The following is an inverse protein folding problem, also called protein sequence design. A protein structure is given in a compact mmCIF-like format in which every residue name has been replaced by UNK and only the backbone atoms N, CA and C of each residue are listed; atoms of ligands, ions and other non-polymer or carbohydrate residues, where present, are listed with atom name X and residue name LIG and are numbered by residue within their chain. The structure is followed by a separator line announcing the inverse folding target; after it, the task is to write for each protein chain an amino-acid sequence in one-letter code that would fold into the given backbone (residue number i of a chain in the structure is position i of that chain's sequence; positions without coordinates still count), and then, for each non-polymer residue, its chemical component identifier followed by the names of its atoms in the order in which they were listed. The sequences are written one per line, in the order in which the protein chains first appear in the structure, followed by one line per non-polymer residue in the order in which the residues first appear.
data_IF_251982997353
#
_entry.id   IF_251982997353
#
_cell.length_a   1.000
_cell.length_b   1.000
_cell.length_c   1.000
_cell.angle_alpha   90.00
_cell.angle_beta   90.00
_cell.angle_gamma   90.00
#
_symmetry.space_group_name_H-M   'P 1'
#
loop_
_entity.id
_entity.type
_entity.pdbx_description
1 polymer ?
#
# COMPACT_ATOMS: atom_id res chain seq x y z
N UNK A 1 28.36 14.41 39.81
CA UNK A 1 28.05 15.79 38.83
C UNK A 1 28.52 15.39 37.41
N UNK A 2 27.88 14.78 36.62
CA UNK A 2 28.12 14.94 34.94
C UNK A 2 26.41 15.18 34.18
N UNK A 3 26.04 16.14 33.74
CA UNK A 3 25.37 16.72 33.20
C UNK A 3 25.05 15.91 31.61
N UNK A 4 23.50 15.21 31.88
CA UNK A 4 23.20 14.76 30.61
C UNK A 4 23.11 15.77 29.68
N UNK A 5 23.60 15.72 28.14
CA UNK A 5 22.99 16.69 27.07
C UNK A 5 21.89 16.07 26.22
N UNK A 6 20.84 16.89 26.45
CA UNK A 6 19.42 16.37 26.23
C UNK A 6 19.89 16.76 24.00
N UNK A 7 19.74 15.87 23.07
CA UNK A 7 19.79 15.68 21.54
C UNK A 7 18.21 16.63 21.85
N UNK A 8 18.17 17.67 21.06
CA UNK A 8 17.53 18.60 20.61
C UNK A 8 16.85 17.96 19.13
N UNK A 9 15.66 17.05 19.08
CA UNK A 9 15.25 16.98 17.54
C UNK A 9 14.57 18.20 16.91
N UNK A 10 15.37 18.74 16.31
CA UNK A 10 15.06 19.92 15.28
C UNK A 10 13.82 19.57 14.16
N UNK A 11 12.89 19.82 14.52
CA UNK A 11 11.67 19.70 13.22
C UNK A 11 12.43 21.04 12.04
N UNK A 12 12.74 20.18 10.42
CA UNK A 12 13.24 21.63 9.40
C UNK A 12 11.94 21.94 9.34
N UNK A 13 11.19 22.75 9.64
CA UNK A 13 10.02 23.32 8.83
C UNK A 13 10.79 24.45 7.66
N UNK A 14 10.85 24.12 6.58
CA UNK A 14 11.26 24.99 4.69
C UNK A 14 10.06 25.49 4.79
N UNK A 15 10.25 26.50 5.43
CA UNK A 15 9.74 27.84 4.65
C UNK A 15 10.09 28.49 3.47
N UNK A 16 9.79 28.07 2.39
CA UNK A 16 9.98 28.25 1.16
C UNK A 16 9.73 29.56 0.27
N UNK A 17 9.99 30.66 0.20
CA UNK A 17 9.93 32.00 -0.72
C UNK A 17 10.46 32.04 -1.95
N UNK A 18 8.95 30.60 -2.44
CA UNK A 18 9.17 30.92 -4.43
C UNK A 18 7.87 31.62 -4.77
N UNK A 19 8.15 32.51 -5.81
CA UNK A 19 7.24 32.82 -6.28
C UNK A 19 5.63 31.91 -6.68
N UNK A 20 4.35 32.79 -6.50
CA UNK A 20 3.47 31.49 -6.39
C UNK A 20 2.92 31.02 -7.94
N UNK A 21 3.87 30.79 -8.57
CA UNK A 21 3.97 31.40 -10.17
C UNK A 21 3.22 30.18 -11.29
N UNK A 22 3.29 28.83 -10.77
CA UNK A 22 2.79 27.76 -11.64
C UNK A 22 1.31 26.67 -10.90
N UNK A 23 1.02 27.57 -9.92
CA UNK A 23 -0.21 26.96 -9.63
C UNK A 23 -1.64 27.52 -9.75
N UNK A 24 -2.59 26.71 -10.35
CA UNK A 24 -3.56 27.08 -11.28
C UNK A 24 -4.39 28.38 -10.35
N UNK A 25 -4.48 28.21 -9.47
CA UNK A 25 -4.73 29.34 -8.76
C UNK A 25 -4.11 29.93 -7.81
N UNK A 26 -4.12 31.38 -6.77
CA UNK A 26 -4.29 31.81 -5.81
C UNK A 26 -4.83 31.23 -4.70
N UNK A 27 -3.41 30.18 -3.92
CA UNK A 27 -4.18 29.70 -2.89
C UNK A 27 -3.40 31.07 -1.53
N UNK A 28 -4.69 31.50 -0.64
CA UNK A 28 -4.62 32.25 0.35
C UNK A 28 -4.59 31.43 1.86
N UNK A 29 -4.97 30.13 1.50
CA UNK A 29 -5.53 29.68 2.82
C UNK A 29 -4.55 28.29 3.13
N UNK A 30 -3.67 28.42 4.64
CA UNK A 30 -3.09 27.33 4.72
C UNK A 30 -3.93 25.79 4.80
N UNK A 31 -3.49 24.91 3.94
CA UNK A 31 -3.91 23.57 3.20
C UNK A 31 -2.65 22.85 4.17
N UNK A 32 -2.99 21.63 4.81
CA UNK A 32 -2.53 20.82 5.41
C UNK A 32 -2.85 19.20 5.00
N UNK A 33 -2.06 18.60 4.93
CA UNK A 33 -2.27 16.88 4.06
C UNK A 33 -1.25 15.95 4.82
N UNK A 34 -1.95 14.32 5.41
CA UNK A 34 -1.56 13.46 6.05
C UNK A 34 -1.88 12.35 4.82
N UNK A 35 -0.29 11.85 4.59
CA UNK A 35 -0.23 11.03 3.35
C UNK A 35 0.36 9.93 3.80
N UNK A 36 0.76 9.11 3.11
CA UNK A 36 1.54 7.59 3.36
C UNK A 36 2.77 7.67 2.88
N UNK A 37 3.60 7.86 3.11
CA UNK A 37 4.97 7.84 2.99
C UNK A 37 5.80 7.03 2.07
N UNK A 38 5.61 7.32 0.63
CA UNK A 38 6.31 6.91 -0.74
C UNK A 38 6.23 7.57 -1.80
N UNK A 39 7.04 7.17 -3.24
CA UNK A 39 7.43 8.05 -4.07
C UNK A 39 6.20 8.74 -4.89
N UNK A 40 5.26 8.14 -5.07
CA UNK A 40 4.30 8.84 -5.52
C UNK A 40 2.93 9.30 -4.44
N UNK A 41 2.95 9.79 -3.43
CA UNK A 41 2.65 10.49 -2.34
C UNK A 41 3.72 11.62 -2.34
N UNK A 42 4.88 11.12 -2.49
CA UNK A 42 5.66 12.50 -2.37
C UNK A 42 5.64 13.35 -3.83
N UNK A 43 5.45 12.96 -4.97
CA UNK A 43 5.24 13.24 -6.27
C UNK A 43 4.27 14.70 -6.21
N UNK A 44 2.96 13.75 -6.09
CA UNK A 44 1.75 14.45 -5.17
C UNK A 44 1.89 15.97 -4.63
N UNK A 45 2.95 15.60 -3.39
CA UNK A 45 2.64 16.57 -2.05
C UNK A 45 3.40 17.75 -2.83
N UNK A 46 4.41 17.09 -3.55
CA UNK A 46 5.54 18.52 -4.08
C UNK A 46 4.96 19.03 -5.06
N UNK A 47 4.21 19.10 -5.43
CA UNK A 47 3.42 19.57 -7.15
C UNK A 47 1.60 20.41 -5.89
N UNK A 48 1.55 19.51 -4.98
CA UNK A 48 0.76 20.41 -4.37
C UNK A 48 1.35 21.74 -3.33
N UNK A 49 2.84 21.78 -3.13
CA UNK A 49 3.42 22.47 -2.69
C UNK A 49 3.12 24.21 -3.52
N UNK A 50 3.55 23.71 -4.75
CA UNK A 50 3.04 24.87 -5.93
C UNK A 50 2.29 25.50 -5.86
N UNK A 51 1.54 25.56 -5.32
CA UNK A 51 0.29 26.54 -4.81
C UNK A 51 0.85 27.44 -3.37
N UNK A 52 1.83 26.85 -2.73
CA UNK A 52 1.98 27.59 -1.40
C UNK A 52 1.28 27.58 -0.38
N UNK A 53 1.32 28.32 1.03
CA UNK A 53 0.62 27.58 1.84
C UNK A 53 0.06 27.13 2.26
N UNK A 54 0.63 25.28 1.66
CA UNK A 54 1.12 24.30 1.85
C UNK A 54 2.06 23.74 2.94
N UNK A 55 1.02 22.68 3.91
CA UNK A 55 1.79 21.71 4.85
C UNK A 55 2.10 20.06 4.70
N UNK A 56 2.32 19.17 3.99
CA UNK A 56 2.53 18.21 3.71
C UNK A 56 3.34 17.38 4.97
N UNK A 57 2.48 16.51 5.52
CA UNK A 57 3.44 14.87 6.29
C UNK A 57 3.29 13.96 5.41
N UNK A 58 4.50 13.40 5.33
CA UNK A 58 4.40 12.28 4.67
C UNK A 58 5.11 11.29 5.79
N UNK A 59 3.99 9.91 6.77
CA UNK A 59 4.15 9.08 7.83
C UNK A 59 3.62 7.93 7.19
N UNK A 60 4.89 6.42 7.25
CA UNK A 60 4.40 5.04 7.69
C UNK A 60 3.83 5.21 8.45
N UNK A 61 3.42 5.60 9.33
CA UNK A 61 2.24 5.17 10.47
C UNK A 61 1.03 6.16 10.80
N UNK A 62 0.52 6.90 8.96
CA UNK A 62 -0.67 7.36 8.22
C UNK A 62 -1.40 7.14 9.19
N UNK A 63 -2.21 5.36 9.07
CA UNK A 63 -3.16 5.10 9.33
C UNK A 63 -3.43 4.67 10.59
N UNK A 64 -2.55 5.06 11.26
CA UNK A 64 -2.86 5.16 12.92
C UNK A 64 -3.28 6.62 13.24
N UNK A 65 -2.98 7.26 12.87
CA UNK A 65 -2.57 9.31 13.04
C UNK A 65 -4.12 9.03 12.46
N UNK A 66 -4.03 9.26 11.31
CA UNK A 66 -4.98 9.98 10.54
C UNK A 66 -6.98 9.92 11.01
N UNK A 67 -7.25 8.91 11.81
CA UNK A 67 -8.44 8.81 12.34
C UNK A 67 -8.57 10.13 13.57
N UNK A 68 -7.80 9.77 14.80
CA UNK A 68 -7.42 10.81 15.63
C UNK A 68 -7.06 12.51 14.78
N UNK A 69 -6.32 12.53 14.01
CA UNK A 69 -6.36 13.92 13.45
C UNK A 69 -7.49 14.45 12.40
N UNK A 70 -8.39 13.35 12.30
CA UNK A 70 -9.72 14.03 11.23
C UNK A 70 -10.45 14.36 12.50
N UNK A 71 -10.91 13.55 13.25
CA UNK A 71 -11.69 13.40 14.48
C UNK A 71 -11.83 14.90 15.50
N UNK A 72 -10.65 15.72 15.47
CA UNK A 72 -10.31 16.35 16.18
C UNK A 72 -11.29 18.18 15.56
N UNK A 73 -11.15 19.14 16.42
CA UNK A 73 -12.09 19.76 15.85
C UNK A 73 -11.76 21.28 15.95
N UNK A 74 -11.34 21.85 14.88
CA UNK A 74 -11.17 21.37 14.05
C UNK A 74 -10.47 20.79 13.48
N UNK A 75 -10.71 19.67 12.09
CA UNK A 75 -9.17 18.85 12.01
C UNK A 75 -7.70 19.70 11.90
N UNK A 76 -6.82 18.59 12.72
CA UNK A 76 -5.57 18.94 12.33
C UNK A 76 -5.08 18.91 11.04
N UNK A 77 -5.86 17.85 9.68
CA UNK A 77 -5.79 17.76 8.19
C UNK A 77 -6.38 18.43 7.48
N UNK A 78 -6.63 18.92 6.30
CA UNK A 78 -7.72 19.45 5.57
C UNK A 78 -7.60 18.43 4.49
N UNK A 79 -6.18 17.27 4.02
CA UNK A 79 -6.26 16.71 3.15
C UNK A 79 -5.37 15.20 3.52
N UNK A 80 -6.55 14.23 3.35
CA UNK A 80 -6.08 12.54 4.07
C UNK A 80 -5.53 11.88 2.76
N UNK A 81 -4.23 11.24 2.72
CA UNK A 81 -4.16 10.67 1.66
C UNK A 81 -4.63 8.97 2.44
N UNK A 82 -5.36 8.67 1.50
CA UNK A 82 -6.12 7.09 1.34
C UNK A 82 -5.81 6.23 0.87
N UNK A 83 -5.91 4.97 1.43
CA UNK A 83 -6.02 3.40 0.20
C UNK A 83 -7.56 3.38 0.48
N UNK A 84 -8.33 2.08 0.19
CA UNK A 84 -9.96 1.47 -0.12
C UNK A 84 -9.89 0.91 1.58
N UNK A 85 -8.58 0.78 2.51
CA UNK A 85 -9.15 0.68 3.65
C UNK A 85 -8.68 1.42 4.42
N UNK A 86 -8.32 2.18 4.48
CA UNK A 86 -8.05 3.48 5.65
C UNK A 86 -8.85 4.93 4.93
N UNK A 87 -10.08 4.64 4.24
CA UNK A 87 -11.13 5.25 3.67
C UNK A 87 -12.15 5.13 4.81
N UNK A 88 -12.37 3.61 5.50
CA UNK A 88 -13.29 3.00 5.92
C UNK A 88 -13.92 3.85 7.07
N UNK A 89 -12.49 3.45 8.13
CA UNK A 89 -12.81 4.48 9.64
C UNK A 89 -12.88 5.95 9.41
N UNK A 90 -12.43 6.67 8.58
CA UNK A 90 -13.03 8.29 8.58
C UNK A 90 -14.40 8.52 8.25
N UNK A 91 -14.75 7.56 7.38
CA UNK A 91 -15.95 7.45 6.54
C UNK A 91 -17.00 7.16 7.57
N UNK A 92 -17.00 6.18 8.51
CA UNK A 92 -17.69 5.86 9.19
C UNK A 92 -17.76 6.64 10.66
N UNK A 93 -16.57 7.57 10.37
CA UNK A 93 -16.81 8.38 12.28
C UNK A 93 -17.07 9.12 11.32
N UNK A 94 -17.56 9.85 10.12
CA UNK A 94 -18.27 11.05 9.34
C UNK A 94 -17.45 12.39 9.83
N UNK A 95 -15.91 11.85 9.45
CA UNK A 95 -14.60 12.60 9.14
C UNK A 95 -14.56 13.51 8.11
N UNK A 96 -14.96 12.60 7.02
CA UNK A 96 -14.54 13.20 5.46
C UNK A 96 -16.45 13.44 5.22
N UNK A 97 -15.87 15.08 4.10
CA UNK A 97 -16.86 15.08 3.44
C UNK A 97 -17.65 14.14 2.07
N UNK A 98 -18.88 14.30 1.52
CA UNK A 98 -18.75 14.20 0.25
C UNK A 98 -17.91 15.44 -0.34
N UNK A 99 -17.75 14.88 -1.68
CA UNK A 99 -16.97 15.60 -2.76
C UNK A 99 -18.14 16.07 -4.05
N UNK A 100 -19.21 15.70 -3.77
CA UNK A 100 -19.96 16.20 -5.76
C UNK A 100 -19.79 17.86 -5.55
N UNK A 101 -20.07 18.62 -4.74
CA UNK A 101 -20.46 20.09 -5.09
C UNK A 101 -19.01 20.61 -5.28
N UNK A 102 -17.52 20.10 -4.85
CA UNK A 102 -16.58 20.65 -5.12
C UNK A 102 -16.01 19.70 -6.49
N UNK A 103 -16.21 18.89 -6.40
CA UNK A 103 -15.95 18.11 -8.05
C UNK A 103 -17.03 18.62 -9.50
N UNK A 104 -18.30 19.23 -8.79
CA UNK A 104 -18.97 19.93 -9.74
C UNK A 104 -18.63 21.50 -10.17
N UNK A 105 -17.40 22.04 -9.31
CA UNK A 105 -17.33 23.79 -9.16
C UNK A 105 -16.04 23.27 -9.69
N UNK A 106 -14.98 21.97 -9.68
CA UNK A 106 -13.68 22.48 -9.67
C UNK A 106 -12.98 21.31 -10.20
N UNK A 107 -13.95 20.00 -10.31
CA UNK A 107 -13.21 18.67 -10.87
C UNK A 107 -13.64 18.37 -12.56
N UNK A 108 -13.49 19.32 -13.27
CA UNK A 108 -13.86 19.33 -14.66
C UNK A 108 -13.15 18.14 -15.29
N UNK A 109 -11.52 18.10 -15.34
CA UNK A 109 -10.39 17.08 -15.72
C UNK A 109 -10.25 15.81 -14.85
N UNK A 110 -11.25 15.58 -14.04
CA UNK A 110 -11.41 14.19 -13.33
C UNK A 110 -11.85 13.07 -14.09
N UNK A 111 -11.43 12.20 -14.27
CA UNK A 111 -11.84 10.61 -15.10
C UNK A 111 -12.93 9.81 -13.93
N UNK A 112 -13.84 9.42 -14.72
CA UNK A 112 -15.09 8.53 -14.04
C UNK A 112 -14.15 7.56 -12.75
N UNK A 113 -13.18 6.95 -13.47
CA UNK A 113 -12.79 5.98 -12.68
C UNK A 113 -11.86 6.32 -11.59
N UNK A 114 -11.76 7.82 -11.63
CA UNK A 114 -11.10 8.49 -10.23
C UNK A 114 -11.92 9.04 -9.25
N UNK A 115 -13.61 8.79 -9.36
CA UNK A 115 -14.40 9.16 -8.54
C UNK A 115 -15.14 7.85 -7.65
N UNK A 116 -14.51 8.22 -6.40
CA UNK A 116 -14.67 7.02 -5.48
C UNK A 116 -15.89 7.29 -4.96
N UNK A 117 -16.97 6.25 -5.10
CA UNK A 117 -18.24 6.57 -4.42
C UNK A 117 -19.01 5.67 -3.50
N UNK A 118 -19.33 6.34 -2.41
CA UNK A 118 -20.18 5.47 -1.43
C UNK A 118 -21.42 6.03 -1.16
N UNK A 119 -22.44 5.43 -1.64
CA UNK A 119 -23.69 5.36 -1.51
C UNK A 119 -24.43 6.14 -2.41
N UNK A 120 -23.77 6.69 -3.40
CA UNK A 120 -23.79 7.40 -4.95
C UNK A 120 -23.19 8.79 -4.61
N UNK A 121 -22.49 9.05 -3.05
CA UNK A 121 -21.75 10.45 -3.40
C UNK A 121 -20.59 9.71 -3.64
N UNK A 122 -19.69 10.82 -3.61
CA UNK A 122 -17.79 11.27 -4.25
C UNK A 122 -17.96 11.12 -2.43
N UNK A 123 -16.55 10.12 -2.44
CA UNK A 123 -15.87 10.54 -0.75
C UNK A 123 -14.33 10.54 -1.04
N UNK A 124 -14.23 10.28 -2.31
CA UNK A 124 -12.25 10.19 -2.51
C UNK A 124 -12.77 10.30 -4.07
N UNK A 125 -10.85 11.46 -4.45
CA UNK A 125 -10.53 11.11 -5.54
C UNK A 125 -9.59 10.17 -5.64
N UNK A 126 -9.35 9.03 -6.03
CA UNK A 126 -8.33 8.07 -6.61
C UNK A 126 -7.37 8.75 -7.73
N UNK A 127 -6.14 8.64 -6.51
CA UNK A 127 -4.86 8.76 -8.29
C UNK A 127 -4.08 8.19 -7.93
N UNK A 128 -4.23 6.59 -7.90
CA UNK A 128 -3.15 5.76 -8.42
C UNK A 128 -3.95 4.55 -8.15
N UNK A 129 -3.91 3.10 -8.61
CA UNK A 129 -3.72 1.82 -8.47
C UNK A 129 -2.56 1.05 -8.09
N UNK A 130 -2.52 -0.32 -7.34
CA UNK A 130 -1.87 -0.54 -6.48
C UNK A 130 -1.80 -2.11 -6.45
N UNK A 131 -0.61 -3.17 -6.72
CA UNK A 131 -1.07 -3.87 -6.55
C UNK A 131 0.13 -4.79 -6.20
N UNK A 132 0.74 -5.76 -5.38
CA UNK A 132 1.09 -6.81 -5.14
C UNK A 132 1.52 -7.73 -6.53
N UNK A 133 2.93 -7.58 -7.08
CA UNK A 133 3.25 -8.89 -8.43
C UNK A 133 4.76 -8.98 -8.22
N UNK A 134 4.84 -10.32 -9.29
CA UNK A 134 6.07 -10.53 -8.56
C UNK A 134 7.05 -9.30 -9.45
N UNK A 135 8.22 -9.37 -8.86
CA UNK A 135 9.43 -8.22 -9.08
C UNK A 135 10.57 -9.38 -9.48
N UNK A 136 11.56 -9.91 -10.30
CA UNK A 136 12.64 -10.44 -10.69
C UNK A 136 13.57 -10.08 -11.15
N UNK A 137 14.64 -10.38 -10.76
CA UNK A 137 16.39 -10.20 -11.65
C UNK A 137 16.78 -10.85 -12.55
N UNK A 138 15.90 -10.64 -13.79
CA UNK A 138 15.64 -10.82 -15.45
C UNK A 138 17.02 -11.85 -15.33
N UNK A 139 18.18 -11.31 -15.43
CA UNK A 139 19.85 -11.35 -15.69
C UNK A 139 20.26 -12.56 -14.81
N UNK A 140 19.73 -12.64 -13.56
CA UNK A 140 20.31 -13.86 -12.39
C UNK A 140 18.94 -15.10 -13.30
N UNK A 141 17.54 -15.28 -13.52
CA UNK A 141 17.28 -16.06 -14.16
C UNK A 141 17.82 -16.29 -15.07
N UNK A 142 18.41 -15.61 -16.31
CA UNK A 142 18.95 -16.11 -17.64
C UNK A 142 19.96 -16.63 -17.63
N UNK A 143 20.83 -16.16 -16.56
CA UNK A 143 22.38 -16.83 -16.38
C UNK A 143 22.17 -18.35 -16.19
N UNK A 144 20.83 -18.25 -15.33
CA UNK A 144 20.69 -19.84 -14.88
C UNK A 144 19.75 -20.57 -15.82
N UNK A 145 19.59 -20.49 -16.77
CA UNK A 145 18.26 -20.55 -17.76
C UNK A 145 17.18 -21.42 -16.88
N UNK A 146 16.37 -20.01 -16.40
CA UNK A 146 15.16 -20.01 -15.54
C UNK A 146 14.41 -19.62 -16.28
N UNK A 147 12.81 -19.92 -16.10
CA UNK A 147 11.67 -19.53 -16.71
C UNK A 147 11.40 -18.41 -15.53
N UNK A 148 10.45 -17.22 -15.85
CA UNK A 148 9.65 -16.78 -15.01
C UNK A 148 8.84 -17.37 -13.96
N UNK A 149 8.46 -17.57 -12.86
CA UNK A 149 7.93 -18.57 -12.22
C UNK A 149 6.20 -17.54 -12.32
N UNK A 150 5.39 -18.51 -12.36
CA UNK A 150 3.80 -17.94 -12.38
C UNK A 150 2.91 -18.71 -11.27
N UNK A 151 3.80 -20.06 -11.01
CA UNK A 151 2.65 -20.02 -9.51
C UNK A 151 3.80 -20.14 -8.04
N UNK A 152 3.14 -19.97 -7.03
CA UNK A 152 3.95 -19.93 -5.63
C UNK A 152 4.58 -21.42 -5.46
N UNK A 153 4.62 -22.42 -5.92
CA UNK A 153 5.16 -23.74 -6.26
C UNK A 153 6.56 -23.54 -6.88
N UNK A 154 6.57 -22.84 -8.33
CA UNK A 154 7.66 -22.52 -9.35
C UNK A 154 8.51 -21.60 -8.40
N UNK A 155 7.83 -20.56 -7.84
CA UNK A 155 8.58 -19.72 -7.20
C UNK A 155 9.31 -20.37 -5.94
N UNK A 156 9.31 -21.21 -5.25
CA UNK A 156 9.79 -21.93 -4.23
C UNK A 156 11.00 -23.16 -4.98
N UNK A 157 10.68 -23.33 -5.99
CA UNK A 157 11.60 -24.59 -6.76
C UNK A 157 13.08 -23.57 -7.28
N UNK A 158 12.21 -22.14 -7.97
CA UNK A 158 13.70 -21.04 -8.18
C UNK A 158 14.06 -20.69 -7.17
N UNK A 159 13.63 -20.67 -5.85
CA UNK A 159 14.44 -20.40 -5.08
C UNK A 159 15.54 -20.94 -4.05
N UNK A 160 15.13 -22.03 -4.48
CA UNK A 160 15.38 -23.56 -3.94
C UNK A 160 17.20 -23.60 -4.31
N UNK A 161 16.27 -23.25 -6.30
CA UNK A 161 17.49 -23.92 -7.18
C UNK A 161 18.30 -22.67 -7.09
N UNK A 162 18.27 -21.46 -6.69
CA UNK A 162 19.37 -20.05 -6.76
C UNK A 162 19.63 -19.98 -5.14
N UNK A 163 19.57 -20.81 -4.27
CA UNK A 163 20.24 -21.09 -3.01
C UNK A 163 21.17 -22.13 -3.21
N UNK A 164 20.77 -23.06 -3.93
CA UNK A 164 21.33 -24.61 -4.01
C UNK A 164 22.79 -24.26 -4.64
N UNK A 165 23.10 -23.20 -5.42
CA UNK A 165 23.73 -22.96 -6.63
C UNK A 165 24.92 -21.60 -6.26
N UNK A 166 24.55 -20.87 -5.00
CA UNK A 166 24.91 -19.68 -4.16
C UNK A 166 24.58 -18.44 -5.11
N UNK A 167 23.64 -18.09 -6.20
CA UNK A 167 23.40 -17.26 -6.89
C UNK A 167 23.26 -15.90 -6.50
N UNK A 168 22.56 -15.53 -5.20
CA UNK A 168 22.33 -14.62 -4.34
C UNK A 168 22.48 -15.00 -2.79
N UNK A 169 21.96 -13.99 -2.11
CA UNK A 169 22.66 -13.92 -0.83
C UNK A 169 20.88 -14.68 -0.47
N UNK A 170 20.04 -13.90 -0.41
CA UNK A 170 18.50 -14.31 -0.35
C UNK A 170 17.46 -14.66 -1.70
N UNK A 171 17.52 -15.54 -1.90
CA UNK A 171 16.63 -16.05 -3.25
C UNK A 171 15.41 -14.82 -2.64
N UNK A 172 14.68 -15.14 -1.95
CA UNK A 172 13.24 -14.50 -1.82
C UNK A 172 13.07 -13.05 -0.75
N UNK A 173 12.58 -12.33 -0.95
CA UNK A 173 12.19 -11.13 -0.63
C UNK A 173 10.72 -11.15 -0.10
N UNK A 174 10.15 -10.31 1.12
CA UNK A 174 8.91 -10.69 1.30
C UNK A 174 8.53 -9.30 2.18
N UNK A 175 7.17 -9.04 2.37
CA UNK A 175 6.95 -7.89 3.14
C UNK A 175 6.28 -8.64 4.99
N UNK A 176 7.33 -8.96 5.60
CA UNK A 176 6.79 -9.99 6.24
C UNK A 176 6.60 -9.28 7.85
N UNK A 177 6.96 -8.46 7.83
CA UNK A 177 7.17 -6.98 9.03
C UNK A 177 5.55 -7.33 9.93
N UNK A 178 6.20 -8.25 11.13
CA UNK A 178 4.50 -7.87 11.97
C UNK A 178 3.71 -7.00 12.12
N UNK A 179 2.36 -7.43 12.22
CA UNK A 179 1.61 -6.16 12.34
C UNK A 179 1.05 -6.44 10.72
N UNK A 180 0.55 -5.08 10.50
CA UNK A 180 -0.59 -4.77 8.75
C UNK A 180 0.53 -5.36 7.67
N UNK A 181 1.89 -5.56 7.59
CA UNK A 181 2.13 -6.05 6.28
C UNK A 181 2.49 -7.68 6.44
N UNK A 182 2.36 -8.63 7.39
CA UNK A 182 1.87 -9.69 7.60
C UNK A 182 0.88 -9.92 7.61
N UNK A 183 -0.05 -9.34 7.71
CA UNK A 183 -1.83 -9.36 7.93
C UNK A 183 -1.85 -9.67 6.48
N UNK A 184 -1.80 -8.10 5.64
CA UNK A 184 -1.49 -8.24 4.03
C UNK A 184 -0.97 -9.69 3.14
N UNK A 185 0.25 -9.86 3.58
CA UNK A 185 0.66 -11.40 2.47
C UNK A 185 0.30 -12.43 2.83
N UNK A 186 -0.68 -12.82 4.24
CA UNK A 186 -1.55 -13.64 4.53
C UNK A 186 -3.01 -13.09 3.66
N UNK A 187 -3.63 -12.08 3.68
CA UNK A 187 -4.82 -12.07 3.01
C UNK A 187 -4.41 -12.13 1.47
N UNK A 188 -3.37 -11.51 1.23
CA UNK A 188 -3.24 -11.87 -0.59
C UNK A 188 -3.12 -13.75 -1.23
N UNK A 189 -2.48 -14.66 0.00
CA UNK A 189 -2.26 -15.57 0.29
C UNK A 189 -3.80 -16.85 0.36
N UNK A 190 -4.86 -16.02 1.18
CA UNK A 190 -5.51 -16.44 1.71
C UNK A 190 -6.69 -16.52 0.20
N UNK A 191 -6.84 -15.26 -0.23
CA UNK A 191 -7.75 -14.98 -1.65
C UNK A 191 -7.55 -16.22 -2.75
N UNK A 192 -5.64 -16.13 -2.37
CA UNK A 192 -5.26 -16.96 -3.95
C UNK A 192 -5.53 -18.58 -3.50
N UNK A 193 -5.74 -19.14 -2.57
CA UNK A 193 -6.56 -20.27 -2.30
C UNK A 193 -7.83 -20.64 -2.41
N UNK A 194 -8.45 -19.05 -2.97
CA UNK A 194 -9.99 -19.19 -3.20
C UNK A 194 -10.87 -19.18 -1.98
N UNK A 195 -10.03 -18.64 -0.45
CA UNK A 195 -10.82 -18.15 0.86
C UNK A 195 -11.62 -17.34 0.84
N UNK A 196 -13.02 -17.11 1.69
CA UNK A 196 -14.04 -15.88 2.03
C UNK A 196 -13.74 -16.03 3.59
N UNK A 197 -13.22 -14.81 3.76
CA UNK A 197 -13.29 -14.38 5.05
C UNK A 197 -14.05 -14.52 5.69
N UNK A 198 -15.82 -14.12 5.44
CA UNK A 198 -16.49 -14.37 6.45
C UNK A 198 -17.91 -14.93 6.00
N UNK A 199 -18.55 -15.69 6.68
CA UNK A 199 -19.68 -16.58 6.27
C UNK A 199 -20.81 -15.29 6.52
N UNK A 200 -21.67 -15.14 5.77
CA UNK A 200 -23.02 -14.59 5.87
C UNK A 200 -22.49 -12.79 6.07
N UNK A 201 -21.44 -12.06 6.10
CA UNK A 201 -21.28 -10.91 6.03
C UNK A 201 -20.25 -10.61 7.24
N UNK A 202 -20.33 -11.58 8.15
CA UNK A 202 -19.54 -11.62 10.17
C UNK A 202 -18.93 -12.02 10.10
N UNK A 203 -19.31 -12.93 10.39
CA UNK A 203 -18.64 -14.94 11.21
C UNK A 203 -17.58 -15.18 10.72
N UNK A 204 -16.63 -15.51 10.64
CA UNK A 204 -14.90 -15.31 10.35
C UNK A 204 -15.29 -16.70 10.22
N UNK A 205 -14.13 -16.69 8.62
CA UNK A 205 -13.77 -18.26 8.11
C UNK A 205 -12.79 -18.32 7.71
N UNK A 206 -11.30 -18.10 8.79
CA UNK A 206 -10.29 -18.21 7.97
C UNK A 206 -9.89 -19.79 8.91
N UNK A 207 -10.32 -20.30 9.23
CA UNK A 207 -9.85 -21.46 10.32
C UNK A 207 -10.63 -22.86 9.00
N UNK A 208 -9.93 -22.97 7.84
CA UNK A 208 -10.61 -23.88 6.99
C UNK A 208 -8.91 -24.33 6.09
N UNK A 209 -9.43 -25.35 5.34
CA UNK A 209 -8.03 -25.62 3.77
C UNK A 209 -7.74 -24.40 3.61
N UNK A 210 -8.01 -23.44 2.86
CA UNK A 210 -7.48 -22.30 2.29
C UNK A 210 -6.45 -21.54 3.34
N UNK A 211 -6.91 -21.39 4.59
CA UNK A 211 -6.14 -20.77 6.05
C UNK A 211 -4.63 -21.52 6.20
N UNK A 212 -5.26 -23.03 6.08
CA UNK A 212 -4.07 -23.70 6.37
C UNK A 212 -3.05 -23.14 5.02
N UNK A 213 -3.34 -23.82 4.26
CA UNK A 213 -2.61 -23.51 2.68
C UNK A 213 -1.59 -21.69 2.85
N UNK A 214 -2.52 -21.06 3.48
CA UNK A 214 -1.97 -19.73 3.03
C UNK A 214 -0.73 -19.18 4.41
N UNK A 215 -1.32 -19.95 5.49
CA UNK A 215 -0.27 -20.02 6.14
C UNK A 215 0.86 -20.77 6.10
N UNK A 216 0.69 -22.38 5.36
CA UNK A 216 1.92 -22.86 5.10
C UNK A 216 2.81 -22.73 4.02
N UNK A 217 2.36 -21.83 2.60
CA UNK A 217 2.69 -21.24 1.69
C UNK A 217 4.19 -20.16 2.23
N UNK A 218 3.09 -19.25 3.60
CA UNK A 218 4.12 -18.12 3.82
C UNK A 218 4.94 -18.55 4.58
N UNK A 219 4.85 -19.91 5.49
CA UNK A 219 6.18 -20.54 6.31
C UNK A 219 7.53 -20.97 5.21
N UNK A 220 6.88 -21.64 4.28
CA UNK A 220 7.56 -22.49 3.12
C UNK A 220 8.22 -21.38 2.71
N UNK A 221 8.01 -20.04 2.02
CA UNK A 221 8.76 -18.75 1.82
C UNK A 221 9.61 -18.45 3.06
N UNK A 222 9.57 -18.65 4.24
CA UNK A 222 10.60 -18.14 4.79
C UNK A 222 12.08 -18.56 4.84
N UNK A 223 11.97 -20.17 4.56
CA UNK A 223 13.41 -21.16 3.70
C UNK A 223 14.16 -20.26 3.04
N UNK A 224 13.87 -19.17 2.35
CA UNK A 224 14.57 -19.09 1.01
C UNK A 224 14.63 -17.20 1.55
N UNK A 225 14.36 -16.67 2.34
CA UNK A 225 14.57 -15.13 3.01
C UNK A 225 15.67 -14.76 3.90
N UNK A 226 15.90 -13.54 4.26
CA UNK A 226 16.28 -13.12 5.27
C UNK A 226 15.58 -13.23 6.53
N UNK A 227 16.93 -14.08 7.76
CA UNK A 227 16.28 -14.86 8.87
C UNK A 227 15.50 -13.73 9.78
N UNK A 228 15.89 -12.20 9.22
CA UNK A 228 15.30 -11.31 9.87
C UNK A 228 13.98 -10.81 9.16
N UNK A 229 13.17 -11.73 8.78
CA UNK A 229 11.77 -11.55 7.90
C UNK A 229 10.82 -10.67 8.74
N UNK A 230 10.61 -10.73 10.05
CA UNK A 230 9.71 -10.44 10.99
C UNK A 230 9.93 -8.72 10.93
N UNK A 231 10.70 -8.05 10.57
CA UNK A 231 11.11 -6.62 10.17
C UNK A 231 10.89 -6.21 9.08
N UNK A 232 11.00 -6.92 7.87
CA UNK A 232 10.75 -7.01 6.61
C UNK A 232 9.58 -5.93 5.91
N UNK A 233 9.34 -4.86 6.08
CA UNK A 233 8.89 -3.63 5.48
C UNK A 233 8.89 -3.51 3.79
N UNK A 234 7.89 -3.09 3.33
CA UNK A 234 7.85 -2.31 1.75
C UNK A 234 9.55 -2.01 1.14
N UNK A 235 9.72 -1.11 2.50
CA UNK A 235 11.55 -0.17 2.12
C UNK A 235 12.22 -1.12 2.23
N UNK A 236 12.28 -2.16 3.30
CA UNK A 236 13.23 -2.85 3.32
C UNK A 236 13.18 -3.93 1.82
N UNK A 237 12.23 -5.04 1.71
CA UNK A 237 12.64 -5.68 0.35
C UNK A 237 12.95 -4.78 -0.77
N UNK A 238 12.52 -3.68 -1.15
CA UNK A 238 12.83 -2.73 -1.90
C UNK A 238 14.59 -2.24 -1.87
N UNK A 239 14.86 -1.81 -0.62
CA UNK A 239 16.45 -1.89 -0.46
C UNK A 239 17.18 -3.49 -0.51
N UNK A 240 16.35 -3.98 -0.15
CA UNK A 240 17.58 -5.80 -0.43
C UNK A 240 17.61 -5.83 -1.99
N UNK A 241 16.73 -5.30 -2.86
CA UNK A 241 16.66 -5.30 -4.33
C UNK A 241 17.34 -4.30 -5.01
N UNK A 242 17.51 -3.30 -4.45
CA UNK A 242 18.77 -1.69 -4.81
C UNK A 242 20.01 -2.50 -4.75
N UNK A 243 20.47 -3.19 -3.34
CA UNK A 243 21.62 -3.38 -2.92
C UNK A 243 22.42 -5.14 -3.83
N UNK A 244 21.03 -5.65 -4.52
CA UNK A 244 21.10 -7.04 -5.26
C UNK A 244 21.14 -8.32 -4.57
N UNK A 245 20.45 -8.24 -3.21
CA UNK A 245 20.66 -8.98 -1.75
C UNK A 245 19.25 -10.23 -2.04
N UNK A 246 18.16 -9.97 -3.13
CA UNK A 246 17.26 -10.84 -3.47
C UNK A 246 17.03 -10.99 -5.04
N UNK A 247 16.81 -12.16 -5.53
CA UNK A 247 16.83 -12.50 -6.83
C UNK A 247 15.12 -12.19 -7.11
N UNK A 248 13.92 -12.48 -6.34
CA UNK A 248 12.32 -12.13 -6.70
C UNK A 248 11.36 -11.79 -5.48
N UNK A 249 10.73 -10.95 -5.59
CA UNK A 249 9.34 -10.84 -4.35
C UNK A 249 8.22 -10.40 -5.28
N UNK A 250 7.46 -10.81 -3.78
CA UNK A 250 6.03 -10.26 -4.28
C UNK A 250 6.20 -9.24 -3.80
N UNK A 251 6.04 -7.92 -4.15
CA UNK A 251 6.04 -6.50 -3.67
C UNK A 251 5.07 -5.55 -4.84
N UNK A 252 4.69 -4.38 -4.05
CA UNK A 252 4.04 -3.25 -4.12
C UNK A 252 4.27 -2.83 -5.60
N UNK A 253 3.33 -2.36 -6.69
CA UNK A 253 4.03 -1.89 -7.80
C UNK A 253 4.67 -0.37 -7.90
N UNK A 254 4.15 0.45 -6.40
CA UNK A 254 4.49 1.82 -5.59
C UNK A 254 6.21 1.71 -5.32
N UNK A 255 6.56 0.45 -5.87
CA UNK A 255 7.71 -0.01 -5.31
C UNK A 255 9.17 0.47 -6.48
N UNK A 256 8.35 -0.04 -7.47
CA UNK A 256 9.07 -0.63 -9.34
C UNK A 256 10.18 0.39 -9.52
N UNK A 257 9.10 1.83 -9.32
CA UNK A 257 10.53 2.88 -9.80
C UNK A 257 11.87 3.26 -9.14
N UNK A 258 11.56 2.72 -7.84
CA UNK A 258 12.58 3.36 -7.06
C UNK A 258 14.16 1.92 -7.58
N UNK A 259 13.81 0.93 -8.71
CA UNK A 259 14.51 0.06 -8.84
C UNK A 259 15.48 0.17 -9.90
N UNK A 260 14.89 1.37 -10.40
CA UNK A 260 15.69 2.11 -11.69
C UNK A 260 16.38 3.32 -11.17
N UNK A 261 16.43 4.26 -10.09
CA UNK A 261 17.05 5.16 -9.39
C UNK A 261 18.87 4.58 -9.38
N UNK A 262 19.40 5.41 -9.99
CA UNK A 262 20.92 5.09 -9.99
C UNK A 262 21.79 5.39 -8.99
N UNK A 263 21.16 6.70 -8.07
CA UNK A 263 21.64 7.04 -7.23
C UNK A 263 21.40 5.81 -6.16
N UNK A 264 20.47 5.40 -6.04
CA UNK A 264 20.40 4.36 -5.14
C UNK A 264 20.42 2.60 -5.31
N UNK A 265 20.31 2.20 -6.55
CA UNK A 265 20.49 1.40 -7.05
C UNK A 265 21.52 1.26 -7.64
N UNK A 266 22.20 -0.45 -7.42
CA UNK A 266 23.04 -1.52 -8.09
C UNK A 266 22.59 -2.09 -9.38
N UNK A 267 20.90 -2.57 -9.29
CA UNK A 267 20.47 -3.24 -9.83
C UNK A 267 19.23 -2.89 -11.47
N UNK A 268 19.88 -1.39 -11.86
CA UNK A 268 18.98 -1.01 -12.10
C UNK A 268 18.99 -1.40 -13.89
N UNK A 269 17.76 -1.28 -14.16
CA UNK A 269 17.58 -1.90 -15.77
C UNK A 269 17.78 -3.53 -15.65
N UNK A 270 17.61 -4.03 -14.48
CA UNK A 270 17.87 -5.64 -14.17
C UNK A 270 16.71 -6.16 -13.45
N UNK A 271 15.99 -5.34 -12.90
CA UNK A 271 14.88 -6.03 -12.27
C UNK A 271 13.16 -5.93 -13.28
N UNK A 272 12.82 -7.03 -13.54
CA UNK A 272 11.48 -7.74 -14.51
C UNK A 272 10.24 -7.43 -13.23
N UNK A 273 9.39 -7.44 -14.42
CA UNK A 273 8.12 -7.55 -13.85
C UNK A 273 7.18 -8.57 -14.46
N UNK A 274 6.41 -9.22 -13.53
CA UNK A 274 5.67 -10.06 -14.26
C UNK A 274 3.85 -10.01 -13.26
N UNK A 275 3.24 -10.94 -13.03
CA UNK A 275 1.86 -10.54 -12.45
C UNK A 275 2.19 -12.02 -11.39
N UNK A 276 1.51 -11.23 -10.15
CA UNK A 276 1.57 -12.26 -9.19
C UNK A 276 1.59 -13.48 -9.17
N UNK A 277 2.37 -14.25 -8.29
CA UNK A 277 2.14 -15.52 -8.75
C UNK A 277 0.74 -16.67 -8.58
N UNK A 278 -0.28 -17.44 -9.11
CA UNK A 278 -1.27 -17.83 -8.36
C UNK A 278 -0.68 -19.34 -7.26
N UNK A 279 -1.67 -18.86 -6.43
CA UNK A 279 -1.40 -20.15 -5.28
C UNK A 279 -1.76 -21.45 -5.40
N UNK A 280 -2.98 -21.55 -6.11
CA UNK A 280 -3.98 -22.82 -6.76
C UNK A 280 -4.49 -22.36 -7.76
N UNK A 281 -3.92 -23.94 -8.74
CA UNK A 281 -4.17 -23.29 -10.08
C UNK A 281 -6.00 -23.17 -10.37
N UNK A 282 -5.82 -22.31 -11.51
CA UNK A 282 -7.10 -21.91 -11.83
C UNK A 282 -7.68 -20.75 -10.81
N UNK A 283 -7.19 -20.48 -9.72
CA UNK A 283 -7.83 -19.26 -9.15
C UNK A 283 -7.12 -17.84 -9.76
N UNK A 284 -7.52 -17.24 -9.18
CA UNK A 284 -7.10 -15.75 -9.01
C UNK A 284 -5.47 -15.46 -8.53
N UNK A 285 -4.33 -14.58 -9.10
CA UNK A 285 -3.37 -14.29 -8.93
C UNK A 285 -3.63 -14.00 -7.36
N UNK A 286 -2.16 -14.55 -6.43
CA UNK A 286 -2.38 -14.17 -4.71
C UNK A 286 -1.99 -13.07 -4.55
N UNK A 287 -2.69 -12.18 -4.77
CA UNK A 287 -3.09 -10.42 -4.79
C UNK A 287 -4.40 -9.60 -4.30
N UNK A 288 -4.34 -8.46 -4.32
CA UNK A 288 -5.40 -7.58 -4.40
C UNK A 288 -4.92 -6.62 -5.04
N UNK A 289 -6.22 -5.82 -5.29
CA UNK A 289 -6.36 -4.88 -6.12
C UNK A 289 -6.87 -3.61 -5.55
N UNK A 290 -5.37 -2.10 -4.93
CA UNK A 290 -6.13 -1.38 -4.45
C UNK A 290 -5.73 0.00 -5.26
N UNK A 291 -6.40 0.94 -4.72
CA UNK A 291 -6.34 2.42 -5.14
C UNK A 291 -5.77 3.30 -4.04
N UNK A 292 -4.79 4.14 -3.88
CA UNK A 292 -4.57 5.53 -3.30
C UNK A 292 -5.47 6.96 -3.73
N UNK A 293 -5.66 7.66 -3.07
CA UNK A 293 -6.36 8.49 -3.20
C UNK A 293 -6.00 9.49 -2.10
N UNK A 294 -7.25 10.86 -2.15
CA UNK A 294 -7.50 11.72 -1.56
C UNK A 294 -8.35 11.60 -0.71
N UNK A 295 -8.91 12.14 0.15
CA UNK A 295 -10.06 13.03 0.84
C UNK A 295 -10.12 13.92 1.97
N UNK A 296 -11.30 14.88 1.99
CA UNK A 296 -11.54 16.08 2.92
C UNK A 296 -11.84 16.19 3.86
N UNK A 297 -11.34 16.70 5.00
CA UNK A 297 -12.02 16.38 6.49
C UNK A 297 -13.27 16.86 5.86
N UNK A 298 -14.28 16.80 7.32
CA UNK A 298 -15.45 17.32 7.24
C UNK A 298 -15.72 18.61 8.07
N UNK A 299 -14.69 18.69 9.06
CA UNK A 299 -14.62 19.53 10.43
C UNK A 299 -14.23 20.72 10.63
N UNK A 300 -14.04 21.46 8.56
CA UNK A 300 -13.11 22.68 8.52
C UNK A 300 -14.21 23.58 7.84
N UNK A 301 -13.97 24.76 7.82
CA UNK A 301 -14.73 25.46 6.64
C UNK A 301 -14.68 25.60 5.37
N UNK A 302 -15.82 25.66 4.82
CA UNK A 302 -16.03 25.78 3.42
C UNK A 302 -14.81 26.43 2.18
N UNK A 303 -14.39 27.43 3.10
CA UNK A 303 -13.67 27.67 2.20
C UNK A 303 -12.10 26.79 1.76
N UNK A 304 -11.88 26.59 3.43
CA UNK A 304 -10.57 25.53 3.72
C UNK A 304 -10.87 24.65 2.87
N UNK A 305 -11.77 23.64 2.60
CA UNK A 305 -12.39 22.69 1.81
C UNK A 305 -12.44 23.05 0.54
N UNK A 306 -12.85 23.63 -0.30
CA UNK A 306 -12.30 24.49 -1.79
C UNK A 306 -10.71 24.62 -1.61
N UNK A 307 -9.84 25.38 -0.97
CA UNK A 307 -8.56 25.48 -1.40
C UNK A 307 -7.82 24.53 -0.96
N UNK A 308 -8.43 23.35 -0.29
CA UNK A 308 -8.05 21.63 0.00
C UNK A 308 -8.37 21.32 -1.40
N UNK A 309 -9.19 21.04 -1.76
CA UNK A 309 -9.27 20.19 -3.21
C UNK A 309 -8.73 20.58 -4.43
N UNK A 310 -9.10 22.37 -4.48
CA UNK A 310 -8.32 22.45 -5.51
C UNK A 310 -6.33 22.60 -5.13
N UNK A 311 -5.77 22.50 -4.30
CA UNK A 311 -4.32 22.17 -4.10
C UNK A 311 -4.45 21.06 -4.36
N UNK A 312 -5.30 19.71 -4.19
CA UNK A 312 -5.07 18.59 -4.18
C UNK A 312 -5.28 18.07 -6.32
N UNK A 313 -6.15 18.68 -6.57
CA UNK A 313 -6.50 18.43 -8.01
C UNK A 313 -5.08 19.42 -8.21
N UNK A 314 -3.84 20.55 -8.32
CA UNK A 314 -2.91 20.74 -8.84
C UNK A 314 -2.01 19.40 -8.40
N UNK A 315 -1.89 18.72 -6.95
CA UNK A 315 -1.34 17.49 -7.17
C UNK A 315 -1.64 16.57 -7.79
N UNK A 316 -2.38 16.55 -8.76
CA UNK A 316 -2.90 15.53 -9.20
C UNK A 316 -3.09 15.73 -10.89
N UNK A 317 -2.32 16.39 -11.58
CA UNK A 317 -2.67 17.06 -12.81
C UNK A 317 -1.31 15.99 -13.76
N UNK A 318 -1.91 16.22 -15.33
CA UNK A 318 -1.11 15.81 -16.12
C UNK A 318 0.55 16.23 -16.43
N UNK A 319 1.19 17.45 -15.61
CA UNK A 319 2.66 17.59 -15.80
C UNK A 319 3.23 17.10 -14.31
N UNK A 320 3.08 16.85 -13.65
CA UNK A 320 3.02 15.78 -12.26
C UNK A 320 3.44 14.64 -12.59
N UNK A 321 2.26 13.72 -13.84
CA UNK A 321 2.21 12.51 -14.01
C UNK A 321 3.32 12.50 -14.74
N UNK A 322 3.49 13.41 -15.96
CA UNK A 322 4.45 13.35 -16.65
C UNK A 322 5.61 13.35 -16.03
N UNK A 323 6.41 13.97 -15.46
CA UNK A 323 7.51 13.91 -14.46
C UNK A 323 7.78 13.20 -13.55
N UNK A 324 6.56 12.12 -13.03
CA UNK A 324 6.48 11.01 -12.43
C UNK A 324 6.12 9.76 -12.85
N UNK A 325 6.24 9.56 -14.24
CA UNK A 325 5.51 8.36 -14.70
C UNK A 325 5.79 7.62 -14.29
N UNK A 326 7.02 6.67 -13.79
CA UNK A 326 7.15 5.96 -13.10
C UNK A 326 6.88 5.38 -11.22
N UNK A 327 6.62 6.31 -10.86
CA UNK A 327 6.18 6.32 -9.47
C UNK A 327 5.32 5.77 -8.98
N UNK A 328 4.02 5.83 -9.95
CA UNK A 328 2.99 4.80 -9.49
C UNK A 328 2.63 4.11 -10.88
N UNK A 329 1.21 3.26 -11.20
CA UNK A 329 0.06 2.95 -11.72
C UNK A 329 -0.65 4.24 -11.99
N UNK A 330 -0.44 5.00 -12.60
CA UNK A 330 -1.56 5.97 -12.20
C UNK A 330 -2.57 6.09 -12.65
N UNK A 331 -4.13 7.15 -12.18
CA UNK A 331 -4.90 6.82 -12.27
C UNK A 331 -5.60 8.57 -13.60
N UNK A 332 -4.62 9.12 -13.12
CA UNK A 332 -4.62 10.53 -13.87
C UNK A 332 -4.37 10.68 -15.46
N UNK A 333 -5.11 11.39 -16.06
CA UNK A 333 -4.31 11.68 -17.35
C UNK A 333 -2.93 12.03 -18.07
N UNK A 334 -2.55 11.69 -18.81
CA UNK A 334 -1.05 11.89 -18.88
C UNK A 334 0.16 11.01 -18.58
N UNK A 335 -0.89 9.91 -18.26
CA UNK A 335 0.01 8.56 -17.73
C UNK A 335 0.04 7.43 -18.48
N UNK A 336 1.47 7.10 -19.16
CA UNK A 336 1.89 6.22 -20.27
C UNK A 336 2.52 4.98 -19.14
N UNK A 337 1.64 3.62 -19.25
CA UNK A 337 2.18 2.92 -18.48
C UNK A 337 3.38 1.76 -19.45
N UNK A 338 4.52 1.93 -18.74
CA UNK A 338 5.85 1.92 -18.79
C UNK A 338 6.32 0.35 -18.63
N UNK A 339 7.47 -0.30 -18.60
CA UNK A 339 8.27 -1.71 -17.86
C UNK A 339 7.74 -1.83 -16.53
N UNK A 340 7.51 -1.07 -15.46
CA UNK A 340 7.62 -1.10 -14.26
C UNK A 340 6.21 -1.41 -13.92
N UNK A 341 5.59 -0.86 -14.70
CA UNK A 341 3.81 -1.29 -14.16
C UNK A 341 3.15 -2.73 -14.85
N UNK A 342 3.74 -3.33 -15.68
CA UNK A 342 3.36 -4.45 -16.57
C UNK A 342 3.04 -5.47 -15.53
N UNK A 343 3.39 -5.96 -13.98
CA UNK A 343 3.54 -6.60 -13.26
C UNK A 343 1.97 -6.53 -12.78
N UNK A 344 1.54 -4.67 -12.33
CA UNK A 344 0.15 -4.76 -11.87
C UNK A 344 -0.74 -4.76 -12.52
N UNK A 345 -0.17 -4.85 -14.36
CA UNK A 345 -1.36 -4.39 -15.30
C UNK A 345 -1.79 -6.10 -15.14
N UNK A 346 -0.63 -7.28 -15.51
CA UNK A 346 -1.20 -8.58 -15.92
C UNK A 346 -1.36 -9.03 -14.51
N UNK A 347 -1.56 -8.95 -12.98
CA UNK A 347 -2.33 -9.43 -11.89
C UNK A 347 -3.42 -8.58 -12.20
N UNK A 348 -3.88 -7.34 -12.36
CA UNK A 348 -5.38 -7.10 -12.82
C UNK A 348 -5.84 -7.97 -13.44
N UNK A 349 -5.17 -8.04 -14.95
CA UNK A 349 -6.09 -8.62 -16.40
C UNK A 349 -6.07 -10.05 -15.76
N UNK A 350 -5.31 -10.78 -15.01
CA UNK A 350 -5.74 -11.67 -14.75
C UNK A 350 -6.89 -12.24 -13.77
N UNK A 351 -7.76 -11.05 -13.32
CA UNK A 351 -8.54 -11.26 -12.39
C UNK A 351 -8.64 -10.96 -10.83
N UNK A 352 -7.47 -10.87 -10.71
CA UNK A 352 -7.50 -10.27 -9.18
C UNK A 352 -8.29 -9.62 -8.51
N UNK A 353 -9.30 -9.67 -7.31
CA UNK A 353 -10.11 -9.45 -6.79
C UNK A 353 -9.65 -7.81 -6.42
N UNK A 354 -9.91 -6.66 -5.87
CA UNK A 354 -10.33 -5.65 -5.35
C UNK A 354 -9.75 -5.84 -3.76
N UNK A 355 -9.18 -5.21 -3.21
CA UNK A 355 -9.10 -5.57 -1.25
C UNK A 355 -10.03 -5.28 -0.95
N UNK A 356 -10.82 -6.06 0.40
CA UNK A 356 -12.35 -6.26 0.60
C UNK A 356 -12.86 -5.33 2.16
N UNK A 357 -12.37 -4.23 1.84
CA UNK A 357 -12.46 -2.75 2.56
C UNK A 357 -13.81 -3.09 2.94
N UNK A 358 -13.24 -3.44 4.71
CA UNK A 358 -14.97 -3.00 5.29
C UNK A 358 -14.73 -3.03 6.94
N UNK A 359 -15.60 -2.81 7.49
CA UNK A 359 -15.09 -2.83 9.11
C UNK A 359 -14.37 -3.54 9.91
N UNK A 360 -15.59 -5.05 9.16
CA UNK A 360 -15.11 -6.44 9.43
C UNK A 360 -13.70 -6.64 9.03
N UNK A 361 -13.71 -6.27 7.96
CA UNK A 361 -12.34 -6.84 7.35
C UNK A 361 -11.03 -5.81 8.14
N UNK A 362 -11.04 -4.75 8.55
CA UNK A 362 -10.00 -3.88 8.97
C UNK A 362 -9.97 -4.63 10.55
N UNK A 363 -10.59 -5.05 11.08
CA UNK A 363 -10.31 -6.18 12.47
C UNK A 363 -10.08 -7.26 12.01
N UNK A 364 -10.50 -8.04 11.06
CA UNK A 364 -9.61 -9.15 10.78
C UNK A 364 -8.06 -8.85 10.35
N UNK A 365 -8.42 -7.99 9.66
CA UNK A 365 -6.49 -7.37 9.25
C UNK A 365 -6.04 -7.46 10.50
N UNK A 366 -6.19 -6.87 11.66
CA UNK A 366 -5.62 -6.48 13.11
C UNK A 366 -5.23 -7.98 13.56
N UNK A 367 -6.35 -9.02 14.10
CA UNK A 367 -6.41 -10.31 14.22
C UNK A 367 -5.47 -11.03 13.76
N UNK A 368 -5.49 -10.94 12.76
CA UNK A 368 -4.39 -11.61 11.62
C UNK A 368 -2.95 -10.73 11.66
N UNK A 369 -2.90 -9.76 11.94
CA UNK A 369 -0.96 -9.20 12.21
C UNK A 369 -1.18 -9.64 13.61
N UNK A 370 -1.70 -9.57 14.17
CA UNK A 370 -1.08 -9.88 16.16
C UNK A 370 -0.70 -11.70 16.10
N UNK A 371 -1.55 -12.33 15.13
CA UNK A 371 -1.30 -13.78 15.10
C UNK A 371 -0.37 -14.23 14.75
N UNK A 372 -0.34 -14.18 13.19
CA UNK A 372 0.73 -14.90 12.06
C UNK A 372 2.20 -15.02 12.61
N UNK A 373 2.93 -14.16 13.33
CA UNK A 373 3.83 -14.21 13.66
C UNK A 373 3.84 -15.04 15.05
N UNK A 374 2.98 -16.08 15.47
CA UNK A 374 3.59 -17.02 16.75
C UNK A 374 3.51 -18.25 15.57
N UNK A 375 3.01 -18.81 14.49
CA UNK A 375 3.05 -19.92 13.52
C UNK A 375 4.47 -19.87 13.07
N UNK A 376 4.82 -18.56 12.51
CA UNK A 376 6.03 -18.85 11.66
C UNK A 376 7.58 -18.55 12.25
N UNK A 377 7.14 -18.13 13.53
CA UNK A 377 7.99 -18.59 14.78
C UNK A 377 7.94 -19.28 15.28
N UNK A 378 7.04 -20.62 15.35
CA UNK A 378 6.97 -21.85 15.84
C UNK A 378 5.94 -21.74 17.68
N UNK A 379 5.49 -20.67 17.60
CA UNK A 379 5.08 -20.79 18.98
C UNK A 379 3.64 -21.47 19.11
N UNK A 380 3.37 -21.35 18.04
CA UNK A 380 1.55 -21.74 17.72
C UNK A 380 2.22 -22.58 16.49
N UNK A 381 1.00 -23.66 16.60
CA UNK A 381 0.60 -24.47 15.30
C UNK A 381 -0.31 -23.53 14.13
N UNK A 382 -0.19 -24.14 13.17
CA UNK A 382 -1.30 -23.52 12.17
C UNK A 382 -3.31 -23.25 12.63
N UNK A 383 -3.18 -24.70 13.14
CA UNK A 383 -4.74 -24.39 13.51
C UNK A 383 -4.63 -23.57 14.52
N UNK A 384 -3.98 -23.69 15.73
CA UNK A 384 -4.16 -23.19 16.54
C UNK A 384 -4.21 -21.79 16.58
N UNK A 385 -3.54 -21.07 15.35
CA UNK A 385 -3.05 -19.94 15.32
C UNK A 385 -4.34 -18.99 14.59
N UNK A 386 -4.93 -20.23 13.27
CA UNK A 386 -6.32 -19.94 12.43
C UNK A 386 -7.50 -19.40 13.58
N UNK A 387 -7.63 -20.54 14.67
CA UNK A 387 -8.53 -20.48 16.23
C UNK A 387 -8.27 -19.39 16.63
N UNK A 388 -7.26 -18.78 17.06
CA UNK A 388 -6.67 -17.44 18.01
C UNK A 388 -7.39 -16.66 16.62
N UNK A 389 -6.56 -16.21 15.42
CA UNK A 389 -7.68 -15.69 15.04
C UNK A 389 -9.09 -15.12 14.51
N UNK A 390 -9.83 -15.90 14.78
CA UNK A 390 -10.84 -16.26 14.79
C UNK A 390 -11.79 -15.74 16.27
N UNK A 391 -10.19 -16.27 17.11
CA UNK A 391 -11.10 -15.97 18.43
C UNK A 391 -11.21 -13.89 18.47
N UNK A 392 -9.94 -13.55 18.15
CA UNK A 392 -8.99 -12.34 18.04
C UNK A 392 -10.48 -11.12 17.15
N UNK A 393 -10.68 -11.75 16.31
CA UNK A 393 -11.68 -11.39 15.23
C UNK A 393 -13.11 -11.11 16.34
N UNK A 394 -13.58 -11.78 16.62
CA UNK A 394 -14.70 -12.00 17.32
C UNK A 394 -15.26 -11.38 18.36
N UNK A 395 -13.67 -11.34 19.24
CA UNK A 395 -13.97 -9.97 20.30
C UNK A 395 -13.88 -8.93 19.80
N UNK A 396 -13.17 -8.14 19.15
CA UNK A 396 -13.29 -7.40 18.43
C UNK A 396 -14.42 -6.78 17.51
N UNK A 397 -15.27 -7.43 16.67
CA UNK A 397 -16.28 -7.45 15.89
C UNK A 397 -17.41 -6.94 17.43
N UNK A 398 -17.33 -7.89 18.47
CA UNK A 398 -18.70 -7.61 19.66
C UNK A 398 -18.68 -6.56 20.43
N UNK A 399 -16.93 -6.10 20.40
CA UNK A 399 -16.40 -4.51 21.02
C UNK A 399 -16.87 -3.95 20.34
N UNK A 400 -16.99 -3.48 18.86
CA UNK A 400 -17.65 -2.67 17.77
C UNK A 400 -18.93 -2.97 17.60
N UNK A 401 -19.68 -3.99 18.01
CA UNK A 401 -21.35 -3.96 17.74
C UNK A 401 -21.52 -4.18 16.75
N UNK A 402 -20.84 -5.10 15.76
CA UNK A 402 -21.05 -6.05 15.17
C UNK A 402 -22.18 -6.88 15.15
N UNK A 403 -21.67 -7.66 16.66
CA UNK A 403 -22.36 -8.90 16.44
C UNK A 403 -23.00 -9.02 17.67
#
# INVERSE_FOLDING_TARGET
MKLRSFALAAAMAVIGTGAYADCAFENTTTVKSLTAGFEAWKAVTDAMAECGNVEAELDQEFRQKQPEAFAANPSLYHIGGVANSTMVPLLNAGTIRPLDDLVAQYGQDLSPNQLIRVDGQIYAIAMMVNAQHLMYRADILAEHNLDVPTTWDEVLETAEYLRSVDAVEYPLGATMKTGWNLAQDFVNMYLGHGGTFFVNGVEPNVNNEAGMGALEMMKAMTAYMDPEYLVSDSTYVQQQFQQGKIAMANLWASRAGAMDDAAESSVVGLVEMAAAPVAVAGQAPASTLWWDGIVIASNISDEEAAAAFQVALEGMDSDMVQANNDAAVWLIDGYTPGRLAQGAIATAVAGTPPYPASTQMGLMHTALGNNVADFLTGAKDATATLEAIEADYMTAAKEAGLL
#
